data_IF_046600329044
#
_entry.id   IF_046600329044
#
_cell.length_a   1.000
_cell.length_b   1.000
_cell.length_c   1.000
_cell.angle_alpha   90.00
_cell.angle_beta   90.00
_cell.angle_gamma   90.00
#
_symmetry.space_group_name_H-M   'P 1'
#
loop_
_entity.id
_entity.type
_entity.pdbx_description
1 polymer ?
#
# COMPACT_ATOMS: atom_id res chain seq x y z
N UNK A 1 -10.23 16.14 9.72
CA UNK A 1 -8.63 14.94 9.79
C UNK A 1 -9.54 14.31 8.06
N UNK A 2 -8.69 14.85 7.20
CA UNK A 2 -9.50 14.19 6.24
C UNK A 2 -8.73 12.91 5.81
N UNK A 3 -9.34 11.58 6.14
CA UNK A 3 -8.48 10.68 6.02
C UNK A 3 -8.81 10.53 4.60
N UNK A 4 -7.51 10.74 3.69
CA UNK A 4 -7.30 10.09 2.14
C UNK A 4 -7.26 8.84 2.06
N UNK A 5 -8.23 7.85 2.00
CA UNK A 5 -8.25 6.46 1.53
C UNK A 5 -7.92 6.70 -0.25
N UNK A 6 -6.94 5.68 -0.30
CA UNK A 6 -6.99 4.97 -2.24
C UNK A 6 -7.36 3.89 -2.06
N UNK A 7 -8.00 3.27 -3.32
CA UNK A 7 -8.48 2.29 -3.96
C UNK A 7 -7.29 1.10 -3.96
N UNK A 8 -7.39 0.21 -4.20
CA UNK A 8 -5.96 -0.87 -4.88
C UNK A 8 -5.74 -0.50 -6.01
N UNK A 9 -6.35 -0.15 -7.48
CA UNK A 9 -5.86 0.68 -8.37
C UNK A 9 -5.35 1.52 -8.11
N UNK A 10 -5.32 2.57 -7.61
CA UNK A 10 -4.52 3.90 -7.38
C UNK A 10 -3.30 3.73 -6.51
N UNK A 11 -3.49 2.56 -5.84
CA UNK A 11 -1.90 2.00 -5.19
C UNK A 11 -1.13 1.26 -6.00
N UNK A 12 -2.20 0.41 -6.76
CA UNK A 12 -1.37 -0.11 -7.96
C UNK A 12 -0.67 0.48 -8.73
N UNK A 13 -1.53 1.68 -9.35
CA UNK A 13 -0.32 2.89 -9.96
C UNK A 13 0.41 3.77 -9.48
N UNK A 14 0.12 4.32 -8.11
CA UNK A 14 1.38 4.53 -7.35
C UNK A 14 2.91 4.18 -7.84
N UNK A 15 2.37 2.62 -7.50
CA UNK A 15 4.01 1.75 -7.55
C UNK A 15 3.98 1.47 -8.77
N UNK A 16 3.14 1.81 -9.69
CA UNK A 16 3.42 1.35 -11.13
C UNK A 16 3.65 -0.85 -11.07
N UNK A 17 3.13 -1.27 -9.95
CA UNK A 17 3.23 -2.32 -9.92
C UNK A 17 1.64 -3.11 -10.11
N UNK A 18 1.53 -4.10 -10.67
CA UNK A 18 0.15 -4.87 -10.82
C UNK A 18 -0.68 -5.31 -9.13
N UNK A 19 -1.56 -5.03 -9.61
CA UNK A 19 -2.33 -5.56 -8.16
C UNK A 19 -1.82 -6.80 -7.49
N UNK A 20 -1.98 -7.89 -8.02
CA UNK A 20 -1.33 -8.95 -7.64
C UNK A 20 0.20 -9.19 -6.70
N UNK A 21 0.67 -8.23 -7.62
CA UNK A 21 1.88 -7.93 -6.58
C UNK A 21 1.92 -6.82 -5.07
N UNK A 22 0.43 -6.33 -5.27
CA UNK A 22 0.27 -5.82 -3.58
C UNK A 22 0.19 -6.97 -2.70
N UNK A 23 -0.23 -8.08 -3.34
CA UNK A 23 -0.49 -9.53 -1.88
C UNK A 23 1.17 -9.69 -1.71
N UNK A 24 1.86 -9.75 -2.81
CA UNK A 24 3.16 -9.99 -2.14
C UNK A 24 4.14 -9.14 -1.40
N UNK A 25 4.12 -8.01 -1.66
CA UNK A 25 4.14 -6.83 -0.85
C UNK A 25 3.96 -6.86 0.67
N UNK A 26 2.38 -6.81 0.93
CA UNK A 26 1.68 -7.21 1.97
C UNK A 26 2.51 -8.53 3.13
N UNK A 27 2.75 -9.70 1.96
CA UNK A 27 3.17 -10.94 2.56
C UNK A 27 4.51 -10.95 2.75
N UNK A 28 5.44 -10.15 2.32
CA UNK A 28 6.97 -10.25 2.32
C UNK A 28 7.96 -9.21 2.53
N UNK A 29 7.15 -7.87 2.48
CA UNK A 29 8.20 -6.55 3.00
C UNK A 29 7.45 -6.15 3.85
N UNK A 30 6.30 -6.41 4.31
CA UNK A 30 5.71 -5.49 5.25
C UNK A 30 4.65 -4.35 4.85
N UNK A 31 4.11 -4.59 3.58
CA UNK A 31 3.33 -3.38 3.17
C UNK A 31 2.04 -3.15 3.91
N UNK A 32 1.37 -2.12 3.97
CA UNK A 32 0.10 -1.46 4.93
C UNK A 32 -0.92 -2.60 4.85
N UNK A 33 -1.57 -3.17 5.23
CA UNK A 33 -2.98 -3.50 5.53
C UNK A 33 -3.93 -2.76 4.98
N UNK A 34 -5.07 -2.95 3.90
CA UNK A 34 -6.15 -2.33 4.03
C UNK A 34 -7.11 -1.89 5.32
N UNK A 35 -7.62 -0.50 5.27
CA UNK A 35 -8.21 0.11 6.62
C UNK A 35 -9.81 -0.58 6.37
N UNK A 36 -10.06 -0.50 5.09
CA UNK A 36 -11.79 -1.34 4.53
C UNK A 36 -11.14 -2.45 3.84
N UNK A 37 -11.66 -3.79 4.13
CA UNK A 37 -11.83 -5.02 2.93
C UNK A 37 -12.90 -5.18 2.09
N UNK A 38 -13.82 -4.57 1.58
CA UNK A 38 -14.63 -4.28 0.79
C UNK A 38 -15.67 -2.77 0.71
N UNK A 39 -14.97 -2.31 -0.21
CA UNK A 39 -13.60 -2.55 -1.22
C UNK A 39 -12.59 -2.33 -0.50
N UNK A 40 -11.30 -3.26 -1.02
CA UNK A 40 -10.01 -2.95 -0.30
C UNK A 40 -9.51 -1.23 -0.56
N UNK A 41 -9.53 -0.22 1.23
CA UNK A 41 -9.00 0.62 0.69
C UNK A 41 -8.25 0.97 1.82
N UNK A 42 -6.95 1.54 1.26
CA UNK A 42 -5.54 2.26 1.98
C UNK A 42 -5.25 3.47 2.31
N UNK A 43 -4.87 3.59 3.66
CA UNK A 43 -4.68 4.69 4.23
C UNK A 43 -3.23 5.43 3.28
N UNK A 44 -3.94 6.43 2.59
CA UNK A 44 -2.71 7.12 1.34
C UNK A 44 -1.32 7.35 2.09
N UNK A 45 -1.61 8.04 3.68
CA UNK A 45 -0.67 8.24 5.04
C UNK A 45 0.65 6.87 5.41
N UNK A 46 -0.47 6.11 5.27
CA UNK A 46 0.28 4.43 5.25
C UNK A 46 1.41 4.50 4.28
N UNK A 47 0.68 4.30 3.09
CA UNK A 47 1.36 3.34 1.39
C UNK A 47 2.90 4.97 1.59
N UNK A 48 2.25 5.97 1.45
CA UNK A 48 3.75 6.93 1.35
C UNK A 48 4.70 6.80 2.69
N UNK A 49 4.07 6.48 3.52
CA UNK A 49 5.27 6.32 5.08
C UNK A 49 6.14 5.33 4.55
N UNK A 50 5.40 4.20 4.09
CA UNK A 50 5.99 2.64 3.62
C UNK A 50 6.96 3.12 2.54
N UNK A 51 7.12 3.78 1.51
CA UNK A 51 7.42 4.04 0.30
C UNK A 51 8.80 4.81 1.26
N UNK A 52 8.41 6.10 1.70
CA UNK A 52 9.43 7.07 2.37
C UNK A 52 10.26 6.19 3.61
N UNK A 53 9.98 5.10 3.82
CA UNK A 53 10.81 4.32 4.45
C UNK A 53 11.21 3.12 3.90
N UNK A 54 11.68 3.39 2.76
CA UNK A 54 12.76 2.39 1.82
C UNK A 54 12.02 1.37 0.84
N UNK A 55 10.36 1.05 1.45
CA UNK A 55 9.21 0.57 0.10
C UNK A 55 10.47 -1.28 0.48
N UNK A 56 10.40 -1.61 -0.77
CA UNK A 56 11.19 -3.27 -0.87
C UNK A 56 12.31 -3.22 -0.41
N UNK A 57 12.98 -2.46 -0.06
CA UNK A 57 13.83 -2.19 0.10
C UNK A 57 14.55 -1.74 1.53
N UNK A 58 13.38 -1.75 2.34
CA UNK A 58 13.25 -1.56 3.74
C UNK A 58 14.00 -2.75 4.06
N UNK A 59 15.38 -2.51 5.14
CA UNK A 59 15.76 -3.78 5.92
C UNK A 59 15.10 -3.84 6.68
N UNK A 60 14.18 -5.11 6.82
CA UNK A 60 13.37 -5.38 7.74
C UNK A 60 14.00 -5.81 9.06
#
# INVERSE_FOLDING_TARGET
MITDFMSENEVSELLQKKRTALYNLRKKHGFPEPVLTHPARYSRQAVEKWINAGGVNRAV
#
